data_IF_373943021982
#
_entry.id   IF_373943021982
#
_cell.length_a   1.000
_cell.length_b   1.000
_cell.length_c   1.000
_cell.angle_alpha   90.00
_cell.angle_beta   90.00
_cell.angle_gamma   90.00
#
_symmetry.space_group_name_H-M   'P 1'
#
loop_
_entity.id
_entity.type
_entity.pdbx_description
1 polymer ?
#
# COMPACT_ATOMS: atom_id res chain seq x y z
N UNK A 1 41.95 16.16 -0.68
CA UNK A 1 41.45 17.28 -0.95
C UNK A 1 40.05 16.73 -0.80
N UNK A 2 39.97 16.00 0.36
CA UNK A 2 38.62 15.54 0.41
C UNK A 2 36.93 16.49 1.17
N UNK A 3 36.15 16.29 0.80
CA UNK A 3 34.68 16.42 1.59
C UNK A 3 34.44 18.09 1.59
N UNK A 4 33.66 18.19 0.57
CA UNK A 4 32.47 19.09 0.32
C UNK A 4 31.39 19.46 -0.06
N UNK A 5 31.01 17.97 -0.82
CA UNK A 5 29.86 17.11 -1.40
C UNK A 5 28.58 16.25 -0.98
N UNK A 6 28.74 16.03 0.77
CA UNK A 6 27.78 15.49 1.44
C UNK A 6 26.72 16.23 2.12
N UNK A 7 26.57 17.10 2.15
CA UNK A 7 24.64 17.99 1.98
C UNK A 7 23.92 18.11 0.51
N UNK A 8 24.16 16.86 0.12
CA UNK A 8 23.38 16.88 -0.54
C UNK A 8 21.55 16.60 -0.40
N UNK A 9 21.13 17.90 -0.09
CA UNK A 9 19.44 18.23 -0.44
C UNK A 9 18.73 16.59 -0.15
N UNK A 10 18.55 16.34 1.96
CA UNK A 10 17.61 15.90 2.50
C UNK A 10 17.21 17.29 2.25
N UNK A 11 15.60 16.89 1.01
CA UNK A 11 14.47 17.68 1.03
C UNK A 11 13.84 17.16 2.52
N UNK A 12 13.41 18.35 3.37
CA UNK A 12 12.66 18.43 4.19
C UNK A 12 11.01 17.95 3.62
N UNK A 13 10.78 16.72 4.10
CA UNK A 13 9.58 15.96 3.79
C UNK A 13 8.69 16.69 3.82
N UNK A 14 7.93 18.30 2.61
CA UNK A 14 6.91 18.48 3.07
C UNK A 14 5.38 18.05 2.54
N UNK A 15 4.82 17.72 3.50
CA UNK A 15 3.21 16.94 3.64
C UNK A 15 2.14 17.95 3.27
N UNK A 16 1.32 18.05 2.72
CA UNK A 16 0.14 18.33 1.90
C UNK A 16 -0.37 19.47 3.50
N UNK A 17 -1.17 19.71 3.41
CA UNK A 17 -1.97 20.38 4.23
C UNK A 17 -2.61 19.62 5.07
N UNK A 18 -2.89 19.70 6.42
CA UNK A 18 -3.68 18.81 7.16
C UNK A 18 -5.16 18.76 6.81
N UNK A 19 -5.64 19.62 6.23
CA UNK A 19 -7.04 19.99 5.67
C UNK A 19 -7.59 19.24 4.48
N UNK A 20 -6.41 18.96 3.79
CA UNK A 20 -6.38 18.10 1.96
C UNK A 20 -6.23 16.46 2.45
N UNK A 21 -5.20 16.37 3.69
CA UNK A 21 -5.31 14.75 3.95
C UNK A 21 -6.85 14.57 4.76
N UNK A 22 -7.75 14.85 5.33
CA UNK A 22 -8.33 15.07 6.48
C UNK A 22 -9.96 14.61 5.06
N UNK A 23 -9.83 15.77 3.92
CA UNK A 23 -10.95 15.70 2.92
C UNK A 23 -10.78 14.42 2.19
N UNK A 24 -9.48 14.20 2.01
CA UNK A 24 -9.06 12.70 1.20
C UNK A 24 -9.28 11.81 1.97
N UNK A 25 -9.02 11.51 3.01
CA UNK A 25 -9.43 10.59 4.06
C UNK A 25 -10.70 10.42 4.27
N UNK A 26 -11.94 11.22 4.19
CA UNK A 26 -13.14 11.25 4.11
C UNK A 26 -13.68 10.96 2.88
N UNK A 27 -13.15 11.31 1.64
CA UNK A 27 -13.50 10.43 1.00
C UNK A 27 -13.28 9.26 1.01
N UNK A 28 -12.01 8.43 0.96
CA UNK A 28 -11.94 7.16 1.64
C UNK A 28 -12.35 6.69 2.30
N UNK A 29 -12.83 7.00 3.48
CA UNK A 29 -14.06 6.05 3.99
C UNK A 29 -15.43 6.06 3.50
N UNK A 30 -16.35 7.13 2.85
CA UNK A 30 -17.10 6.59 1.98
C UNK A 30 -17.23 6.03 1.04
N UNK A 31 -16.32 5.63 0.65
CA UNK A 31 -15.46 4.76 -0.32
C UNK A 31 -15.15 3.40 0.25
N UNK A 32 -14.86 3.34 1.12
CA UNK A 32 -14.63 1.71 2.19
C UNK A 32 -15.89 1.84 2.81
N UNK A 33 -16.67 2.79 3.17
CA UNK A 33 -18.07 2.09 3.71
C UNK A 33 -18.86 1.49 2.89
N UNK A 34 -19.25 2.12 1.56
CA UNK A 34 -19.95 1.34 0.38
C UNK A 34 -19.63 0.32 -0.26
N UNK A 35 -17.95 0.23 0.11
CA UNK A 35 -17.20 -1.28 0.01
C UNK A 35 -17.49 -2.20 0.96
N UNK A 36 -17.49 -2.25 1.99
CA UNK A 36 -18.35 -2.91 3.03
C UNK A 36 -19.60 -3.44 3.07
N UNK A 37 -20.56 -2.29 2.62
CA UNK A 37 -21.58 -2.95 2.13
C UNK A 37 -22.18 -3.47 1.19
N UNK A 38 -21.57 -3.75 -0.12
CA UNK A 38 -21.57 -4.25 -1.14
C UNK A 38 -20.95 -5.53 -0.90
N UNK A 39 -19.60 -5.49 -0.27
CA UNK A 39 -18.91 -6.95 0.24
C UNK A 39 -20.00 -7.71 1.13
N UNK A 40 -20.64 -7.39 2.14
CA UNK A 40 -21.14 -8.16 2.85
C UNK A 40 -22.90 -8.48 2.58
N UNK A 41 -23.48 -7.77 1.61
CA UNK A 41 -24.30 -8.08 0.48
C UNK A 41 -23.79 -9.27 0.04
N UNK A 42 -22.67 -9.51 -1.25
CA UNK A 42 -22.29 -10.26 -1.68
C UNK A 42 -22.08 -11.68 -0.80
N UNK A 43 -21.62 -11.47 0.24
CA UNK A 43 -21.48 -12.85 0.83
C UNK A 43 -22.54 -13.04 1.28
N UNK A 44 -23.29 -12.22 1.62
CA UNK A 44 -25.08 -12.74 1.98
C UNK A 44 -25.53 -13.26 1.73
N UNK A 45 -25.04 -13.52 0.23
CA UNK A 45 -25.94 -14.04 -0.60
C UNK A 45 -25.97 -15.84 -0.49
N UNK A 46 -25.46 -16.04 0.90
CA UNK A 46 -25.37 -17.51 0.96
C UNK A 46 -26.37 -18.23 2.05
N UNK A 47 -26.68 -17.10 2.44
CA UNK A 47 -27.52 -17.23 3.89
C UNK A 47 -29.54 -16.48 3.13
N UNK A 48 -30.20 -17.33 3.99
CA UNK A 48 -31.70 -16.64 3.90
C UNK A 48 -32.27 -15.08 4.57
N UNK A 49 -32.02 -14.43 2.83
CA UNK A 49 -32.14 -13.15 3.11
C UNK A 49 -33.22 -12.78 3.38
N UNK A 50 -33.76 -11.79 4.00
CA UNK A 50 -35.31 -11.35 4.05
C UNK A 50 -35.54 -9.60 3.49
N UNK A 51 -36.20 -9.40 2.41
CA UNK A 51 -36.62 -8.31 1.66
C UNK A 51 -36.29 -6.96 2.63
N UNK A 52 -36.84 -7.13 3.66
CA UNK A 52 -36.51 -5.91 4.55
C UNK A 52 -35.00 -5.30 5.18
N UNK A 53 -34.01 -6.35 4.72
CA UNK A 53 -32.52 -6.51 4.59
C UNK A 53 -32.03 -5.90 3.72
N UNK A 54 -32.45 -5.99 2.88
CA UNK A 54 -31.94 -4.91 1.20
C UNK A 54 -32.81 -3.72 0.74
N UNK A 55 -33.43 -3.66 1.44
CA UNK A 55 -34.55 -2.12 1.70
C UNK A 55 -33.45 -0.89 1.96
N UNK A 56 -33.06 -1.25 3.62
CA UNK A 56 -32.15 -1.12 4.37
C UNK A 56 -30.92 -0.55 3.72
N UNK A 57 -30.67 -1.67 3.38
CA UNK A 57 -28.77 -1.03 2.82
C UNK A 57 -29.27 -0.59 1.28
N UNK A 58 -29.95 -0.48 0.93
CA UNK A 58 -30.29 -0.08 -0.46
C UNK A 58 -30.22 1.37 -0.06
N UNK A 59 -31.11 1.98 1.06
CA UNK A 59 -30.92 3.08 1.66
C UNK A 59 -29.75 3.81 2.14
N UNK A 60 -29.07 2.81 2.62
CA UNK A 60 -27.64 2.90 3.04
C UNK A 60 -26.82 3.15 1.85
N UNK A 61 -26.47 3.05 1.11
CA UNK A 61 -25.95 2.68 -0.08
C UNK A 61 -26.29 4.20 -0.48
N UNK A 62 -27.62 4.90 -0.76
CA UNK A 62 -27.97 6.44 -1.19
C UNK A 62 -27.43 7.71 -0.25
N UNK A 63 -27.89 6.93 1.43
CA UNK A 63 -27.35 8.09 2.06
C UNK A 63 -26.19 8.18 1.34
N UNK A 64 -24.98 7.01 1.50
CA UNK A 64 -23.63 7.38 1.80
C UNK A 64 -23.30 8.43 0.07
N UNK A 65 -23.56 7.91 -0.60
CA UNK A 65 -23.68 8.94 -2.14
C UNK A 65 -24.30 10.23 -1.89
N UNK A 66 -25.53 10.08 -1.16
CA UNK A 66 -25.87 11.78 -0.88
C UNK A 66 -24.93 12.96 0.26
N UNK A 67 -24.93 11.72 1.52
CA UNK A 67 -23.81 12.45 1.98
C UNK A 67 -22.70 13.26 1.65
N UNK A 68 -21.55 12.51 0.54
CA UNK A 68 -20.44 13.15 -0.36
C UNK A 68 -21.09 14.11 -0.93
N UNK A 69 -22.23 14.41 -1.53
CA UNK A 69 -22.61 16.26 -2.08
C UNK A 69 -22.49 16.79 -1.15
N UNK A 70 -23.69 16.40 -0.02
CA UNK A 70 -23.92 17.26 0.78
C UNK A 70 -23.06 17.84 1.84
N UNK A 71 -21.83 17.17 1.88
CA UNK A 71 -20.60 17.65 2.71
C UNK A 71 -19.42 18.41 1.66
N UNK A 72 -19.86 18.43 0.63
CA UNK A 72 -18.68 18.85 -0.78
C UNK A 72 -17.59 18.19 -0.96
N UNK A 73 -17.52 16.64 -0.52
CA UNK A 73 -16.21 15.59 -0.87
C UNK A 73 -16.50 15.37 -2.38
N UNK A 74 -17.34 15.42 -3.18
CA UNK A 74 -17.64 15.04 -4.53
C UNK A 74 -16.04 16.03 -5.10
N UNK A 75 -15.97 17.24 -4.73
CA UNK A 75 -14.85 18.17 -5.30
C UNK A 75 -13.51 17.01 -4.93
N UNK A 76 -13.17 16.41 -4.02
CA UNK A 76 -12.13 15.78 -3.60
C UNK A 76 -11.75 14.24 -4.22
N UNK A 77 -12.84 13.86 -4.51
CA UNK A 77 -13.36 12.70 -4.29
C UNK A 77 -12.56 12.22 -6.10
N UNK A 78 -11.79 11.41 -6.61
CA UNK A 78 -11.53 10.83 -7.70
C UNK A 78 -12.91 10.78 -8.83
N UNK A 79 -12.77 10.86 -10.27
CA UNK A 79 -14.07 10.34 -11.16
C UNK A 79 -14.21 9.04 -11.10
N UNK A 80 -13.28 8.12 -10.84
CA UNK A 80 -13.77 6.81 -10.49
C UNK A 80 -14.20 6.36 -9.19
N UNK A 81 -13.94 6.97 -8.37
CA UNK A 81 -14.31 7.37 -6.78
C UNK A 81 -15.92 7.53 -6.86
N UNK A 82 -15.85 8.46 -7.18
CA UNK A 82 -18.04 9.23 -7.60
C UNK A 82 -18.53 8.13 -8.81
N UNK A 83 -18.50 7.77 -9.37
CA UNK A 83 -18.95 6.77 -10.77
C UNK A 83 -19.06 5.65 -9.96
N UNK A 84 -18.35 4.93 -9.05
CA UNK A 84 -18.68 3.67 -8.40
C UNK A 84 -19.39 4.41 -6.89
N UNK A 85 -19.38 5.34 -6.21
CA UNK A 85 -20.02 5.73 -5.13
C UNK A 85 -21.63 6.27 -5.77
N UNK A 86 -21.62 6.27 -6.99
CA UNK A 86 -22.97 6.58 -8.03
C UNK A 86 -23.55 5.54 -8.46
N UNK A 87 -23.29 4.05 -8.51
CA UNK A 87 -23.55 3.00 -9.20
C UNK A 87 -24.58 2.00 -7.68
N UNK A 88 -25.70 1.70 -8.58
CA UNK A 88 -27.08 1.20 -8.07
C UNK A 88 -26.30 -0.19 -6.74
N UNK A 89 -27.18 -0.48 -5.96
CA UNK A 89 -26.88 -1.05 -5.13
C UNK A 89 -26.63 -2.33 -5.54
N UNK A 90 -25.96 -3.67 -5.73
CA UNK A 90 -25.46 -4.66 -6.34
C UNK A 90 -24.62 -4.88 -7.65
N UNK A 91 -24.63 -3.59 -8.05
CA UNK A 91 -24.36 -3.44 -9.18
C UNK A 91 -22.96 -3.53 -9.54
N UNK A 92 -22.04 -3.69 -8.41
CA UNK A 92 -20.55 -3.80 -8.48
C UNK A 92 -19.82 -4.93 -9.47
N UNK A 93 -19.16 -5.10 -10.31
CA UNK A 93 -18.20 -5.88 -11.21
C UNK A 93 -16.84 -6.35 -10.75
N UNK A 94 -16.48 -6.88 -10.82
CA UNK A 94 -15.07 -7.79 -9.93
C UNK A 94 -13.90 -6.51 -10.31
N UNK A 95 -14.06 -5.45 -10.71
CA UNK A 95 -13.03 -4.39 -11.10
C UNK A 95 -13.24 -3.57 -10.03
N UNK A 96 -14.29 -3.13 -9.27
CA UNK A 96 -14.81 -2.49 -8.14
C UNK A 96 -14.26 -2.94 -6.60
N UNK A 97 -14.22 -4.16 -7.01
CA UNK A 97 -13.85 -4.76 -5.53
C UNK A 97 -12.32 -4.32 -4.98
N UNK A 98 -11.40 -3.67 -5.89
CA UNK A 98 -10.33 -2.96 -5.88
C UNK A 98 -10.09 -2.19 -4.63
N UNK A 99 -11.59 -1.47 -4.80
CA UNK A 99 -11.38 -0.33 -3.72
C UNK A 99 -10.92 -0.90 -2.10
N UNK A 100 -11.53 -2.20 -2.11
CA UNK A 100 -10.65 -2.73 -0.82
C UNK A 100 -9.85 -2.51 -0.20
N UNK A 101 -8.45 -2.19 -1.40
CA UNK A 101 -6.94 -1.97 -1.22
C UNK A 101 -7.08 -0.77 -0.69
N UNK A 102 -7.78 0.21 -0.64
CA UNK A 102 -7.42 1.60 0.12
C UNK A 102 -7.30 1.40 1.71
N UNK A 103 -8.18 0.41 2.11
CA UNK A 103 -7.52 0.21 3.53
C UNK A 103 -6.55 0.89 4.16
N UNK A 104 -5.25 0.30 3.78
CA UNK A 104 -3.99 0.62 3.97
C UNK A 104 -3.32 2.23 3.89
N UNK A 105 -3.95 2.47 2.16
CA UNK A 105 -3.65 4.08 2.11
C UNK A 105 -5.00 4.87 3.16
N UNK A 106 -5.71 4.86 3.65
CA UNK A 106 -6.60 5.64 4.66
C UNK A 106 -5.72 5.09 5.98
N UNK A 107 -4.81 4.17 6.13
CA UNK A 107 -4.49 3.87 7.18
C UNK A 107 -3.66 4.95 7.56
N UNK A 108 -2.57 5.14 6.92
CA UNK A 108 -1.55 5.96 6.07
C UNK A 108 -2.01 7.78 6.39
N UNK A 109 -2.62 7.91 5.71
CA UNK A 109 -3.93 9.16 6.04
C UNK A 109 -3.98 9.46 7.37
N UNK A 110 -4.81 8.72 8.07
CA UNK A 110 -4.87 8.60 9.49
C UNK A 110 -4.14 8.72 10.42
N UNK A 111 -3.18 8.41 9.96
CA UNK A 111 -1.55 8.06 10.82
C UNK A 111 -0.94 9.75 10.62
N UNK A 112 -0.72 9.66 9.15
CA UNK A 112 -0.20 11.30 9.35
C UNK A 112 -1.07 12.47 9.84
N UNK A 113 -2.23 12.15 10.03
CA UNK A 113 -3.63 13.14 10.95
C UNK A 113 -3.34 13.17 12.20
N UNK A 114 -2.34 11.91 12.58
CA UNK A 114 -2.32 11.63 13.82
C UNK A 114 -3.40 11.17 15.05
N UNK A 115 -4.59 10.14 14.12
CA UNK A 115 -5.72 9.72 14.83
C UNK A 115 -5.28 8.31 14.95
N UNK A 116 -4.16 7.92 13.89
CA UNK A 116 -3.56 6.35 14.47
C UNK A 116 -1.99 6.57 14.94
N UNK A 117 -1.57 5.97 16.07
CA UNK A 117 -0.43 6.30 16.51
C UNK A 117 1.00 5.10 15.30
N UNK A 118 0.68 4.11 15.75
CA UNK A 118 1.31 3.07 14.74
C UNK A 118 1.29 2.81 13.56
N UNK A 119 1.96 2.49 12.27
CA UNK A 119 1.66 1.47 11.20
C UNK A 119 1.98 0.41 11.35
N UNK A 120 0.89 -0.71 11.61
CA UNK A 120 1.72 -2.26 11.64
C UNK A 120 2.63 -2.00 10.47
N UNK A 121 3.64 -3.96 11.09
CA UNK A 121 4.60 -4.36 9.91
C UNK A 121 3.38 -4.40 8.52
N UNK A 122 4.45 -4.26 7.68
CA UNK A 122 4.17 -4.09 5.86
C UNK A 122 3.57 -5.67 5.56
N UNK A 123 3.80 -6.91 6.42
CA UNK A 123 2.65 -8.07 6.06
C UNK A 123 2.05 -8.39 7.23
N UNK A 124 1.60 -7.13 7.62
CA UNK A 124 0.21 -7.17 8.19
C UNK A 124 -0.61 -5.74 8.12
N UNK A 125 -2.05 -6.30 7.94
CA UNK A 125 -2.97 -5.07 7.47
C UNK A 125 -3.36 -4.12 8.50
N UNK A 126 -3.96 -2.92 8.68
CA UNK A 126 -4.05 -2.04 9.66
C UNK A 126 -5.63 -2.97 10.06
N UNK A 127 -5.92 -2.39 11.39
CA UNK A 127 -7.22 -2.90 11.96
C UNK A 127 -8.43 -1.88 11.50
N UNK A 128 -8.81 -2.44 10.74
CA UNK A 128 -10.24 -1.80 9.97
C UNK A 128 -11.17 -1.41 10.65
N UNK A 129 -11.82 -1.76 11.78
CA UNK A 129 -12.60 -1.53 12.81
C UNK A 129 -12.30 -0.20 13.65
N UNK A 130 -10.71 -0.43 14.13
CA UNK A 130 -10.21 0.66 14.68
C UNK A 130 -9.74 2.16 13.95
N UNK A 131 -9.46 1.58 12.59
CA UNK A 131 -9.44 2.64 11.43
C UNK A 131 -10.48 3.80 11.38
N UNK A 132 -11.55 2.82 11.13
CA UNK A 132 -12.89 3.36 10.62
C UNK A 132 -13.15 4.19 12.15
N UNK A 133 -13.38 3.64 13.17
CA UNK A 133 -13.77 4.68 14.63
C UNK A 133 -13.02 5.62 14.71
N UNK A 134 -11.51 5.86 14.17
CA UNK A 134 -10.61 6.70 14.21
C UNK A 134 -11.30 8.10 13.89
N UNK A 135 -11.68 8.07 12.89
CA UNK A 135 -12.26 9.21 12.20
C UNK A 135 -13.77 10.08 12.84
N UNK A 136 -14.04 9.06 13.59
CA UNK A 136 -15.98 9.10 14.19
C UNK A 136 -16.83 9.61 12.92
N UNK A 137 -16.33 9.39 11.19
CA UNK A 137 -17.47 9.66 10.52
C UNK A 137 -18.57 8.87 10.61
N UNK A 138 -19.69 8.93 10.58
CA UNK A 138 -20.83 7.89 10.13
C UNK A 138 -21.25 8.76 8.51
N UNK A 139 -21.11 7.07 7.64
CA UNK A 139 -21.27 7.56 6.27
C UNK A 139 -22.52 7.59 5.48
N UNK A 140 -24.02 8.04 6.87
CA UNK A 140 -24.64 8.25 6.03
C UNK A 140 -24.90 9.56 6.83
N UNK A 141 -24.03 10.27 7.39
CA UNK A 141 -24.50 11.53 8.31
C UNK A 141 -23.28 12.78 7.55
N UNK A 142 -23.56 13.81 6.76
CA UNK A 142 -22.43 14.90 6.42
C UNK A 142 -22.22 15.05 7.39
N UNK A 143 -22.95 15.66 8.30
CA UNK A 143 -22.59 16.53 9.91
C UNK A 143 -21.36 15.67 10.04
N UNK A 144 -21.17 14.58 9.98
CA UNK A 144 -19.97 14.01 10.69
C UNK A 144 -18.81 14.09 10.03
N UNK A 145 -18.66 14.17 8.03
CA UNK A 145 -17.51 14.98 7.67
C UNK A 145 -17.33 15.76 8.07
N UNK A 146 -17.61 17.29 8.06
CA UNK A 146 -17.53 19.09 8.62
C UNK A 146 -17.00 18.33 9.93
N UNK A 147 -17.34 17.68 10.83
CA UNK A 147 -17.09 17.66 12.49
C UNK A 147 -15.56 17.12 12.31
N UNK A 148 -15.19 15.97 11.45
CA UNK A 148 -13.98 15.55 11.08
C UNK A 148 -12.61 16.44 10.67
N UNK A 149 -13.30 17.64 9.76
CA UNK A 149 -12.53 18.09 8.72
C UNK A 149 -12.14 19.25 9.53
N UNK A 150 -13.59 20.17 10.03
CA UNK A 150 -13.22 21.51 10.83
C UNK A 150 -11.41 21.52 11.45
N UNK A 151 -11.33 20.78 12.22
CA UNK A 151 -10.12 21.16 13.61
C UNK A 151 -9.06 21.13 12.13
N UNK A 152 -8.73 20.40 11.47
CA UNK A 152 -7.70 20.63 10.30
C UNK A 152 -7.60 21.59 9.75
N UNK A 153 -8.67 22.25 9.34
CA UNK A 153 -8.86 23.90 8.99
C UNK A 153 -8.49 25.05 9.80
N UNK A 154 -7.99 24.63 10.99
CA UNK A 154 -7.19 25.74 11.41
C UNK A 154 -5.81 25.76 11.27
N UNK A 155 -5.88 27.30 11.05
CA UNK A 155 -3.70 27.84 10.90
C UNK A 155 -3.04 26.88 11.96
N UNK A 156 -3.60 26.51 12.98
CA UNK A 156 -2.54 26.42 14.57
C UNK A 156 -2.69 25.14 14.42
N UNK A 157 -3.31 23.92 13.55
CA UNK A 157 -3.17 22.97 13.55
C UNK A 157 -1.55 22.33 13.29
N UNK A 158 -0.59 22.26 14.09
CA UNK A 158 0.41 21.53 13.83
C UNK A 158 0.55 19.85 13.33
N UNK A 159 1.52 19.48 12.47
CA UNK A 159 1.49 18.43 11.73
C UNK A 159 1.95 17.24 13.31
N UNK A 160 1.38 16.35 13.19
CA UNK A 160 1.02 15.48 14.57
C UNK A 160 2.34 14.75 14.52
N UNK A 161 2.79 14.33 13.19
CA UNK A 161 4.11 13.10 12.88
C UNK A 161 5.33 14.41 13.08
N UNK A 162 6.26 13.86 13.84
CA UNK A 162 7.90 14.76 13.35
C UNK A 162 7.94 14.24 12.08
N UNK A 163 9.10 15.06 11.48
CA UNK A 163 9.69 14.91 10.71
C UNK A 163 10.63 13.54 10.61
N UNK A 164 11.86 13.16 11.81
CA UNK A 164 12.29 11.90 11.50
C UNK A 164 11.42 11.15 11.51
N UNK A 165 10.65 10.54 12.21
CA UNK A 165 9.43 9.59 12.50
C UNK A 165 8.73 9.50 10.98
N UNK A 166 8.35 10.84 9.99
CA UNK A 166 7.52 10.64 8.72
C UNK A 166 8.40 10.25 8.13
N UNK A 167 9.92 10.62 7.69
CA UNK A 167 11.01 10.32 6.87
C UNK A 167 11.52 8.55 6.82
N UNK A 168 11.31 8.04 8.39
CA UNK A 168 11.59 6.86 8.39
C UNK A 168 10.69 5.71 8.30
N UNK A 169 9.20 6.27 8.12
CA UNK A 169 7.95 5.24 7.75
C UNK A 169 8.06 5.56 6.27
N UNK A 170 8.60 6.59 5.51
CA UNK A 170 8.78 6.59 3.85
C UNK A 170 9.90 5.80 3.36
N UNK A 171 10.97 5.94 4.42
CA UNK A 171 11.66 4.98 3.75
C UNK A 171 11.81 3.48 4.39
N UNK A 172 10.88 2.86 4.77
CA UNK A 172 10.56 1.52 5.34
C UNK A 172 9.02 1.11 4.48
N UNK A 173 8.56 2.06 3.73
CA UNK A 173 7.23 1.76 2.99
C UNK A 173 8.36 1.48 1.08
N UNK A 174 9.54 2.72 1.02
CA UNK A 174 10.32 2.33 -0.25
C UNK A 174 10.86 1.28 -0.18
N UNK A 175 11.56 0.50 1.20
CA UNK A 175 11.91 -0.80 1.14
C UNK A 175 11.49 -1.97 0.77
N UNK A 176 9.98 -1.75 1.72
CA UNK A 176 8.83 -2.86 0.87
C UNK A 176 8.24 -2.88 -0.35
N UNK A 177 8.24 -1.86 -0.69
CA UNK A 177 7.50 -1.79 -2.47
C UNK A 177 8.97 -2.02 -3.14
N UNK A 178 10.43 -1.96 -3.03
CA UNK A 178 11.43 -2.25 -3.51
C UNK A 178 10.96 -3.81 -4.05
N UNK A 179 10.90 -4.22 -2.48
CA UNK A 179 11.39 -5.78 -2.27
C UNK A 179 9.98 -6.49 -2.78
N UNK A 180 9.13 -6.15 -3.09
CA UNK A 180 7.84 -6.71 -3.74
C UNK A 180 8.30 -6.59 -5.16
N UNK A 181 8.00 -5.14 -5.82
CA UNK A 181 8.79 -5.62 -6.99
C UNK A 181 10.08 -6.02 -7.57
N UNK A 182 10.99 -6.52 -6.66
CA UNK A 182 11.97 -7.24 -7.27
C UNK A 182 10.91 -8.79 -7.09
N UNK A 183 10.55 -9.13 -6.33
CA UNK A 183 9.86 -10.30 -6.26
C UNK A 183 9.22 -11.04 -7.80
N UNK A 184 8.47 -9.47 -8.35
CA UNK A 184 7.73 -9.78 -9.77
C UNK A 184 8.85 -9.92 -10.63
N UNK A 185 10.16 -9.49 -10.73
CA UNK A 185 11.27 -9.09 -11.61
C UNK A 185 11.91 -10.86 -11.44
N UNK A 186 11.99 -11.37 -10.15
CA UNK A 186 12.75 -12.56 -9.86
C UNK A 186 11.39 -13.65 -10.56
N UNK A 187 10.37 -14.04 -10.02
CA UNK A 187 9.33 -15.12 -10.44
C UNK A 187 9.28 -14.67 -12.53
N UNK A 188 9.04 -13.71 -13.15
CA UNK A 188 9.50 -13.25 -14.14
C UNK A 188 10.67 -13.52 -14.94
N UNK A 189 12.10 -13.71 -14.09
CA UNK A 189 13.24 -14.94 -14.50
C UNK A 189 13.27 -16.37 -14.55
N UNK A 190 12.44 -16.81 -13.28
CA UNK A 190 12.75 -18.01 -13.27
C UNK A 190 11.02 -18.44 -14.07
N UNK A 191 9.94 -17.89 -14.44
CA UNK A 191 9.43 -18.27 -15.70
C UNK A 191 9.71 -18.91 -16.90
N UNK A 192 10.91 -17.55 -17.64
CA UNK A 192 12.00 -17.64 -18.52
C UNK A 192 12.46 -18.87 -18.80
N UNK A 193 13.24 -19.04 -17.12
CA UNK A 193 14.12 -20.30 -17.18
C UNK A 193 13.96 -21.48 -17.19
N UNK A 194 12.19 -21.50 -16.44
CA UNK A 194 11.71 -23.17 -17.03
C UNK A 194 10.47 -22.95 -18.19
N UNK A 195 10.29 -22.15 -19.15
CA UNK A 195 10.41 -22.33 -20.28
C UNK A 195 11.25 -22.15 -21.55
N UNK A 196 12.38 -22.24 -21.20
CA UNK A 196 13.77 -22.63 -21.87
C UNK A 196 14.38 -23.97 -21.66
N UNK A 197 14.52 -24.35 -20.36
CA UNK A 197 14.49 -26.00 -19.78
C UNK A 197 13.29 -26.70 -20.69
N UNK A 198 12.63 -26.37 -20.78
CA UNK A 198 11.13 -27.61 -21.52
C UNK A 198 11.54 -27.61 -22.93
N UNK A 199 12.23 -26.46 -23.65
CA UNK A 199 12.77 -26.58 -25.14
C UNK A 199 14.33 -27.02 -25.28
N UNK A 200 14.88 -27.31 -24.16
CA UNK A 200 16.31 -27.53 -24.55
C UNK A 200 16.64 -28.30 -22.68
N UNK A 201 17.22 -29.82 -23.56
CA UNK A 201 17.56 -30.78 -22.53
C UNK A 201 19.08 -30.30 -21.99
N UNK A 202 19.64 -29.16 -22.20
CA UNK A 202 21.03 -28.68 -21.38
C UNK A 202 20.91 -27.97 -20.58
N UNK A 203 21.78 -28.49 -19.29
CA UNK A 203 21.74 -27.50 -18.27
C UNK A 203 21.83 -25.95 -18.07
N UNK A 204 20.96 -25.24 -17.34
CA UNK A 204 20.50 -24.04 -17.37
C UNK A 204 22.15 -23.23 -16.47
N UNK A 205 22.37 -22.57 -17.70
CA UNK A 205 23.69 -21.63 -17.71
C UNK A 205 22.71 -20.07 -17.45
N UNK A 206 23.40 -18.82 -17.15
CA UNK A 206 22.76 -17.94 -17.14
C UNK A 206 22.61 -17.06 -18.72
N UNK A 207 22.99 -17.60 -19.08
CA UNK A 207 22.74 -17.79 -20.48
C UNK A 207 21.95 -17.64 -21.73
N UNK A 208 21.02 -18.72 -21.27
CA UNK A 208 19.33 -19.23 -22.45
C UNK A 208 18.16 -17.80 -21.21
N UNK A 209 18.32 -17.97 -20.17
CA UNK A 209 17.45 -16.86 -19.41
C UNK A 209 17.59 -15.11 -19.91
N UNK A 210 18.68 -14.80 -20.13
CA UNK A 210 18.83 -13.59 -20.60
C UNK A 210 18.74 -13.46 -22.22
N UNK A 211 18.76 -14.51 -22.84
CA UNK A 211 18.50 -14.52 -24.58
C UNK A 211 16.62 -14.47 -24.62
N UNK A 212 16.09 -15.43 -23.77
CA UNK A 212 14.38 -15.35 -23.43
C UNK A 212 13.92 -13.82 -23.03
N UNK A 213 14.57 -13.06 -22.30
CA UNK A 213 14.57 -11.97 -21.86
C UNK A 213 14.76 -11.23 -22.77
N UNK A 214 15.57 -11.15 -23.94
CA UNK A 214 15.72 -10.56 -24.85
C UNK A 214 14.25 -10.49 -26.15
N UNK A 215 14.12 -12.14 -26.17
CA UNK A 215 12.61 -12.08 -27.11
C UNK A 215 11.39 -11.76 -26.92
N UNK A 216 11.22 -11.38 -25.29
CA UNK A 216 9.93 -11.49 -24.97
C UNK A 216 9.74 -9.25 -25.03
N UNK A 217 10.81 -8.94 -25.74
CA UNK A 217 11.29 -7.37 -25.64
C UNK A 217 11.07 -6.70 -24.25
N UNK A 218 12.38 -7.22 -23.31
CA UNK A 218 12.10 -6.68 -22.09
C UNK A 218 13.15 -5.21 -22.41
N UNK A 219 12.95 -4.26 -21.87
CA UNK A 219 14.00 -3.22 -22.25
C UNK A 219 15.52 -3.83 -21.25
N UNK A 220 16.34 -3.50 -21.95
CA UNK A 220 17.71 -3.44 -21.24
C UNK A 220 17.82 -3.15 -20.12
N UNK A 221 17.69 -2.13 -19.27
CA UNK A 221 17.47 -1.92 -18.12
C UNK A 221 17.00 -2.93 -17.08
N UNK A 222 15.94 -3.26 -17.35
CA UNK A 222 14.96 -4.26 -16.66
C UNK A 222 16.00 -5.22 -16.75
N UNK A 223 16.36 -5.85 -17.78
CA UNK A 223 17.19 -7.23 -17.74
C UNK A 223 18.29 -7.41 -16.94
N UNK A 224 19.00 -6.24 -17.13
CA UNK A 224 20.70 -5.77 -15.88
C UNK A 224 20.05 -6.03 -14.33
N UNK A 225 18.52 -5.44 -14.20
CA UNK A 225 18.01 -4.86 -12.65
C UNK A 225 18.01 -6.66 -12.65
N UNK A 226 16.94 -7.54 -13.16
CA UNK A 226 16.58 -8.87 -12.83
C UNK A 226 17.88 -9.94 -12.66
N UNK A 227 18.98 -10.11 -13.28
CA UNK A 227 20.05 -10.79 -13.41
C UNK A 227 20.86 -10.36 -12.12
N UNK A 228 20.76 -8.86 -11.57
CA UNK A 228 21.65 -8.84 -10.41
C UNK A 228 20.66 -9.35 -9.38
N UNK A 229 19.98 -9.29 -9.46
CA UNK A 229 18.07 -9.45 -7.94
C UNK A 229 19.19 -10.30 -6.53
N UNK A 230 19.32 -11.76 -7.59
CA UNK A 230 19.93 -13.06 -6.41
C UNK A 230 20.85 -12.39 -5.83
N UNK A 231 21.73 -11.42 -5.60
CA UNK A 231 22.77 -10.97 -5.16
C UNK A 231 22.41 -9.75 -4.72
N UNK A 232 21.53 -8.93 -5.14
CA UNK A 232 21.02 -7.57 -4.91
C UNK A 232 20.15 -7.72 -3.66
N UNK A 233 18.97 -8.69 -3.14
CA UNK A 233 18.53 -9.09 -2.61
C UNK A 233 19.28 -9.07 -1.22
N UNK A 234 20.03 -9.90 -1.19
CA UNK A 234 20.49 -10.30 0.59
C UNK A 234 21.40 -8.93 0.82
N UNK A 235 22.18 -8.15 0.39
CA UNK A 235 22.93 -6.72 0.79
C UNK A 235 21.60 -5.77 0.66
N UNK A 236 20.60 -5.78 0.36
CA UNK A 236 19.41 -4.54 0.28
C UNK A 236 18.86 -5.39 1.72
N UNK A 237 18.47 -6.48 1.94
CA UNK A 237 17.82 -7.17 3.30
C UNK A 237 18.83 -6.56 4.51
N UNK A 238 19.82 -7.10 4.34
CA UNK A 238 20.86 -6.88 5.18
C UNK A 238 21.32 -5.13 5.73
N UNK A 239 20.99 -4.20 4.33
CA UNK A 239 21.31 -3.06 4.60
C UNK A 239 19.83 -2.50 5.26
N UNK A 240 18.88 -2.83 4.95
CA UNK A 240 17.48 -2.61 5.57
C UNK A 240 17.85 -2.63 7.14
N UNK A 241 17.93 -3.86 7.47
CA UNK A 241 17.80 -4.37 8.63
C UNK A 241 18.92 -3.60 9.84
N UNK A 242 20.37 -3.25 8.92
CA UNK A 242 21.69 -2.35 9.57
C UNK A 242 20.46 -0.80 9.71
N UNK A 243 19.71 -0.51 8.92
CA UNK A 243 19.25 0.97 9.19
C UNK A 243 18.05 1.24 9.77
N UNK A 244 17.23 -0.54 10.96
CA UNK A 244 15.90 -0.54 10.94
C UNK A 244 14.72 0.01 10.06
N UNK A 245 14.93 -0.22 8.87
CA UNK A 245 13.87 -0.38 8.42
C UNK A 245 13.44 -1.72 8.08
N UNK A 246 13.61 -2.71 8.08
CA UNK A 246 13.13 -4.14 8.59
C UNK A 246 13.56 -4.75 9.94
N UNK A 247 12.81 -5.35 10.38
CA UNK A 247 13.05 -5.66 12.14
C UNK A 247 13.43 -6.85 11.79
N UNK A 248 13.98 -7.83 11.16
CA UNK A 248 14.95 -8.76 10.73
C UNK A 248 15.03 -9.66 9.55
N UNK A 249 16.25 -10.22 9.54
CA UNK A 249 16.30 -10.51 8.30
C UNK A 249 16.98 -12.03 8.55
N UNK A 250 15.55 -13.18 7.41
CA UNK A 250 15.93 -14.35 7.41
C UNK A 250 16.55 -15.24 6.22
N UNK A 251 17.27 -15.98 5.79
CA UNK A 251 17.78 -16.60 4.78
C UNK A 251 18.27 -15.75 3.86
N UNK A 252 18.78 -14.47 4.51
CA UNK A 252 19.21 -12.96 3.38
C UNK A 252 18.23 -12.34 2.74
N UNK A 253 17.33 -12.60 3.33
CA UNK A 253 16.19 -11.71 3.12
C UNK A 253 15.41 -11.22 4.40
N UNK A 254 14.15 -10.37 3.58
CA UNK A 254 13.26 -9.60 4.15
C UNK A 254 12.50 -10.39 5.16
N UNK A 255 12.85 -10.76 6.52
CA UNK A 255 11.54 -11.62 7.51
C UNK A 255 10.59 -10.81 7.66
N UNK A 256 9.66 -12.29 7.34
CA UNK A 256 8.80 -12.13 8.07
C UNK A 256 7.80 -12.94 9.00
N UNK A 257 7.50 -11.92 10.15
CA UNK A 257 6.33 -12.82 11.79
C UNK A 257 5.19 -13.45 11.14
N UNK A 258 5.06 -14.89 11.24
CA UNK A 258 4.31 -15.40 10.82
C UNK A 258 3.38 -16.52 12.15
N UNK A 259 2.28 -15.98 12.30
CA UNK A 259 1.51 -16.90 13.52
C UNK A 259 1.42 -18.43 13.21
N UNK A 260 1.99 -18.72 13.87
CA UNK A 260 1.71 -21.09 13.92
C UNK A 260 0.25 -21.27 14.87
N UNK A 261 -0.42 -21.67 13.69
CA UNK A 261 -1.69 -22.46 15.50
C UNK A 261 -0.59 -23.51 15.72
N UNK A 262 -0.65 -23.55 16.65
CA UNK A 262 -0.23 -24.68 17.56
C UNK A 262 -1.55 -25.32 17.98
N UNK A 263 -1.61 -26.71 18.29
CA UNK A 263 -2.76 -28.04 18.47
C UNK A 263 -3.18 -27.19 20.07
N UNK A 264 -1.94 -27.02 20.32
CA UNK A 264 -2.67 -27.20 22.21
C UNK A 264 -2.72 -25.30 22.77
N UNK A 265 -3.17 -24.50 21.52
CA UNK A 265 -3.49 -23.65 21.70
C UNK A 265 -2.66 -22.47 22.04
N UNK A 266 -1.20 -22.33 21.87
CA UNK A 266 0.16 -21.26 22.12
C UNK A 266 -0.21 -20.46 21.11
N UNK A 267 0.26 -19.40 20.72
CA UNK A 267 0.17 -18.58 19.85
C UNK A 267 1.85 -18.49 19.79
N UNK A 268 2.51 -19.29 18.74
CA UNK A 268 3.86 -19.30 18.43
C UNK A 268 3.73 -18.31 17.21
N UNK A 269 5.03 -17.68 17.36
CA UNK A 269 5.74 -16.89 15.97
C UNK A 269 6.65 -17.46 15.60
N UNK A 270 7.04 -17.31 14.30
CA UNK A 270 7.73 -17.60 13.52
C UNK A 270 8.49 -16.90 12.51
N UNK A 271 9.72 -16.68 11.98
CA UNK A 271 10.56 -15.86 11.09
C UNK A 271 10.63 -16.78 10.08
N UNK A 272 9.96 -16.04 9.05
CA UNK A 272 10.26 -17.04 7.40
C UNK A 272 10.49 -15.82 6.36
N UNK A 273 11.82 -16.01 5.43
CA UNK A 273 12.01 -14.97 4.68
C UNK A 273 10.83 -14.81 3.58
N UNK A 274 10.76 -13.37 2.91
CA UNK A 274 10.08 -12.68 1.76
C UNK A 274 9.66 -13.92 0.95
N UNK A 275 10.43 -14.55 0.17
CA UNK A 275 11.02 -15.51 -0.86
C UNK A 275 10.11 -16.74 -0.46
N UNK A 276 9.93 -16.91 0.72
CA UNK A 276 8.93 -18.66 0.87
C UNK A 276 8.03 -18.47 1.19
N UNK A 277 7.34 -16.77 1.22
CA UNK A 277 5.61 -17.30 0.71
C UNK A 277 5.00 -17.36 -0.53
N UNK A 278 3.48 -18.32 -0.89
CA UNK A 278 2.81 -18.12 -1.61
C UNK A 278 2.68 -17.21 -2.46
N UNK A 279 2.04 -17.21 -3.83
CA UNK A 279 1.77 -16.01 -4.47
C UNK A 279 0.79 -15.30 -3.60
N UNK A 280 -0.69 -15.48 -3.11
CA UNK A 280 -1.48 -15.32 -2.57
C UNK A 280 -0.85 -14.18 -1.29
N UNK A 281 -0.30 -14.77 -0.50
CA UNK A 281 0.37 -13.69 0.52
C UNK A 281 1.32 -12.72 -0.16
N UNK A 282 2.00 -12.98 -1.38
CA UNK A 282 3.29 -12.18 -1.90
C UNK A 282 2.26 -10.94 -2.59
N UNK A 283 1.39 -11.15 -3.37
CA UNK A 283 0.49 -10.33 -3.82
C UNK A 283 -0.42 -8.97 -2.19
N UNK A 284 -0.91 -10.33 -1.41
CA UNK A 284 -1.14 -9.05 -0.57
C UNK A 284 -0.53 -8.26 0.20
N UNK A 285 1.03 -8.82 0.24
CA UNK A 285 1.67 -8.07 0.67
C UNK A 285 2.61 -6.92 -0.43
N UNK A 286 2.32 -7.36 -1.05
CA UNK A 286 2.68 -6.08 -2.45
C UNK A 286 1.32 -5.18 -2.36
N UNK A 287 0.25 -5.46 -2.07
CA UNK A 287 -0.59 -4.74 -2.38
C UNK A 287 -0.42 -3.16 -0.65
N UNK A 288 -0.45 -4.48 0.01
CA UNK A 288 0.09 -3.35 1.44
C UNK A 288 0.86 -2.39 1.12
N UNK A 289 2.28 -2.96 0.47
CA UNK A 289 3.19 -1.95 0.61
C UNK A 289 3.08 -0.68 -0.56
N UNK A 290 2.39 -1.13 -1.36
CA UNK A 290 1.60 -0.21 -2.91
C UNK A 290 0.82 0.57 -2.25
N UNK A 291 -0.34 0.56 -1.67
CA UNK A 291 -1.54 1.56 -1.01
C UNK A 291 -0.66 2.00 -0.18
N UNK A 292 -0.06 1.74 0.40
CA UNK A 292 1.02 2.49 1.58
C UNK A 292 1.93 3.80 1.54
N UNK A 293 2.99 3.39 0.23
CA UNK A 293 3.52 4.52 -0.90
C UNK A 293 2.95 5.30 -1.11
N UNK A 294 1.82 4.51 -1.72
CA UNK A 294 0.86 5.95 -2.95
C UNK A 294 0.22 7.07 -1.52
N UNK A 295 0.13 6.49 -0.59
CA UNK A 295 -0.25 7.43 0.31
C UNK A 295 0.69 8.06 0.90
N UNK A 296 1.88 7.91 0.90
CA UNK A 296 3.22 8.60 1.39
C UNK A 296 3.39 9.69 0.27
N UNK A 297 3.19 8.91 -0.82
CA UNK A 297 3.79 9.91 -2.19
C UNK A 297 2.87 11.18 -2.74
N UNK A 298 1.54 10.30 -2.46
CA UNK A 298 0.48 11.88 -2.74
C UNK A 298 0.47 12.53 -1.55
N UNK A 299 0.67 12.64 -0.11
CA UNK A 299 0.73 13.64 1.00
C UNK A 299 2.05 14.58 0.83
N UNK A 300 2.88 13.86 0.18
CA UNK A 300 3.73 14.49 0.12
C UNK A 300 4.32 14.97 -1.45
N UNK A 301 3.48 15.44 -2.04
CA UNK A 301 3.01 16.06 -3.39
C UNK A 301 4.32 15.17 -4.58
N UNK A 302 4.76 13.88 -4.28
CA UNK A 302 5.20 13.30 -5.17
C UNK A 302 4.19 12.66 -6.29
N UNK A 303 3.09 12.41 -5.90
CA UNK A 303 2.15 12.12 -6.90
C UNK A 303 0.62 12.85 -6.87
N UNK A 304 0.52 13.27 -8.46
CA UNK A 304 -0.18 14.44 -8.45
C UNK A 304 -1.63 13.98 -8.13
N UNK A 305 -1.83 12.72 -8.53
CA UNK A 305 -3.06 11.82 -8.24
C UNK A 305 -3.27 10.88 -7.86
N UNK A 306 -4.60 10.72 -6.65
CA UNK A 306 -4.40 9.72 -6.08
C UNK A 306 -5.31 8.33 -7.19
N UNK A 307 -3.84 7.84 -8.01
CA UNK A 307 -4.21 6.48 -8.53
C UNK A 307 -3.47 5.56 -8.94
N UNK A 308 -3.66 4.23 -7.99
CA UNK A 308 -3.31 3.18 -7.64
C UNK A 308 -3.02 2.42 -8.65
N UNK A 309 -3.66 2.68 -10.24
CA UNK A 309 -2.91 1.72 -11.28
C UNK A 309 -1.32 2.55 -11.67
N UNK A 310 -1.22 3.97 -11.25
CA UNK A 310 0.03 4.91 -11.93
C UNK A 310 1.07 4.26 -10.49
N UNK A 311 0.99 3.70 -9.80
CA UNK A 311 1.81 3.51 -8.18
C UNK A 311 3.44 3.03 -8.79
N UNK A 312 3.00 1.95 -9.55
CA UNK A 312 4.11 1.37 -10.91
C UNK A 312 5.31 2.98 -11.37
N UNK A 313 4.50 4.19 -11.74
CA UNK A 313 5.48 5.27 -12.02
C UNK A 313 5.98 6.18 -11.61
N UNK A 314 5.52 5.73 -10.25
CA UNK A 314 6.23 6.56 -8.71
C UNK A 314 7.27 5.76 -8.60
N UNK A 315 8.85 6.24 -9.00
CA UNK A 315 10.20 5.60 -8.58
C UNK A 315 10.27 5.47 -7.14
N UNK A 316 10.30 6.81 -6.88
CA UNK A 316 10.64 6.61 -5.49
C UNK A 316 10.38 8.06 -4.90
N UNK A 317 9.72 8.28 -3.38
CA UNK A 317 9.62 9.37 -2.66
C UNK A 317 11.05 10.25 -2.33
N UNK A 318 11.76 9.42 -2.56
CA UNK A 318 13.41 9.93 -1.93
C UNK A 318 14.19 9.40 -3.20
N UNK A 319 14.87 10.51 -3.64
CA UNK A 319 15.51 10.04 -4.70
C UNK A 319 16.99 9.43 -4.65
N UNK A 320 17.32 9.78 -3.53
CA UNK A 320 18.11 8.43 -2.93
C UNK A 320 17.59 7.39 -2.00
N UNK A 321 16.94 6.77 -2.38
CA UNK A 321 16.28 5.30 -1.59
C UNK A 321 17.33 4.92 -0.62
N UNK A 322 16.32 5.04 0.44
CA UNK A 322 17.31 4.79 1.92
C UNK A 322 18.57 3.29 1.68
N UNK A 323 17.99 2.60 1.49
CA UNK A 323 18.60 0.99 0.87
C UNK A 323 20.10 0.95 0.23
N UNK A 324 19.80 2.21 -0.48
CA UNK A 324 21.49 2.25 -1.55
C UNK A 324 22.08 3.71 -1.19
N UNK A 325 21.91 4.34 -0.42
CA UNK A 325 22.60 5.48 0.55
C UNK A 325 23.98 5.16 1.17
N UNK A 326 24.54 5.57 0.48
CA UNK A 326 26.49 5.14 1.29
C UNK A 326 26.35 5.32 2.59
N UNK A 327 27.22 4.44 3.67
CA UNK A 327 26.88 4.79 5.31
C UNK A 327 27.78 5.75 5.43
N UNK A 328 27.13 6.93 6.10
CA UNK A 328 27.83 8.14 6.38
C UNK A 328 28.64 7.62 7.68
N UNK A 329 30.35 7.03 7.14
CA UNK A 329 30.97 6.83 8.32
C UNK A 329 31.33 7.64 8.98
#
# INVERSE_FOLDING_TARGET
>A
MAFRASIFLRQELKVRPAFELALRSSCLQLVLSRWGLETAALMGLRGEQSASNDDRKERAVEAITKAMYESGLDEHATDLEREMLEKPYRSWEYKDYVYGDHWESFGVLQWILGRQHTIPAYYSSFDRARLFQSTGIMPADPTTVEKFVDPFMSSHMRQTVDASQLQHEVDISEAWVWRARAQVLLTLREELAKETEADSSSKVSDTPVQAALRSKHIPHSLRRMAADLPKTIPLAAKRAHAKGLVKAVEDDDFAITVELKDTAGQHKSALVPYSSLDQDHLDSIRKIAESRFLAFAWSLGKADSWDVEKVGEIVSINPLSSMWTPNQS
#
